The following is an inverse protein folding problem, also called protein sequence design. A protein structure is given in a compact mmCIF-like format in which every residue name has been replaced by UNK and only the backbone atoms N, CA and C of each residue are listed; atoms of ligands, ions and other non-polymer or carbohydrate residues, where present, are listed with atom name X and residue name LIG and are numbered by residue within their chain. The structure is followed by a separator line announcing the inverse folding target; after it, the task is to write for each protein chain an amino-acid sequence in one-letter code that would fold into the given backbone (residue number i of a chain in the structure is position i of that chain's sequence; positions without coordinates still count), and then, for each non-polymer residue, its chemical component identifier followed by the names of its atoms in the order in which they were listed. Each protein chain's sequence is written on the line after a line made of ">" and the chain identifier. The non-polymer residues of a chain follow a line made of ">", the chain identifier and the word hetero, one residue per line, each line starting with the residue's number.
data_IF_840986025139
#
_entry.id   IF_840986025139
#
_cell.length_a   1.000
_cell.length_b   1.000
_cell.length_c   1.000
_cell.angle_alpha   90.00
_cell.angle_beta   90.00
_cell.angle_gamma   90.00
#
_symmetry.space_group_name_H-M   'P 1'
#
loop_
_entity.id
_entity.type
_entity.pdbx_description
1 polymer ?
#
# COMPACT_ATOMS: atom_id res chain seq x y z
N UNK A 1 -1.67 -13.34 3.05
CA UNK A 1 -2.53 -11.85 3.60
C UNK A 1 -1.42 -11.15 3.48
N UNK A 2 -1.89 -9.63 3.25
CA UNK A 2 -1.25 -8.63 3.40
C UNK A 2 -0.56 -7.94 4.68
N UNK A 3 -1.07 -8.69 6.00
CA UNK A 3 -1.20 -8.31 7.59
C UNK A 3 -0.23 -9.32 7.59
N UNK A 4 0.32 -10.50 7.30
CA UNK A 4 1.14 -11.91 7.46
C UNK A 4 2.72 -11.23 6.94
N UNK A 5 2.57 -10.37 5.55
CA UNK A 5 3.47 -9.89 5.73
C UNK A 5 4.25 -8.73 6.63
N UNK A 6 3.31 -7.62 6.65
CA UNK A 6 3.30 -6.75 7.69
C UNK A 6 4.01 -7.35 9.15
N UNK A 7 3.57 -8.48 9.46
CA UNK A 7 3.83 -8.86 10.67
C UNK A 7 5.40 -9.63 10.78
N UNK A 8 5.76 -10.17 9.68
CA UNK A 8 7.37 -10.54 9.12
C UNK A 8 7.92 -8.91 8.79
N UNK A 9 7.63 -8.04 9.55
CA UNK A 9 8.73 -7.08 8.41
C UNK A 9 8.73 -6.02 6.98
N UNK A 10 7.60 -6.71 6.34
CA UNK A 10 7.55 -6.24 4.91
C UNK A 10 7.24 -4.53 4.85
N UNK A 11 8.34 -4.10 4.12
CA UNK A 11 8.43 -2.83 4.00
C UNK A 11 6.81 -2.23 3.73
N UNK A 12 5.92 -1.46 4.38
CA UNK A 12 4.80 -1.16 4.35
C UNK A 12 4.56 -0.15 2.89
N UNK A 13 5.55 1.11 2.88
CA UNK A 13 5.46 1.44 1.66
C UNK A 13 5.98 1.44 0.02
N UNK A 14 6.85 0.44 0.43
CA UNK A 14 7.65 -0.23 -1.06
C UNK A 14 6.92 0.00 -2.14
N UNK A 15 7.79 0.90 -2.95
CA UNK A 15 7.17 1.14 -4.21
C UNK A 15 7.75 0.38 -5.35
N UNK A 16 6.67 -0.25 -6.81
CA UNK A 16 7.22 -0.51 -7.35
C UNK A 16 8.00 0.18 -8.64
N UNK A 17 8.37 -0.04 -9.85
CA UNK A 17 8.80 0.69 -10.72
C UNK A 17 8.46 1.34 -11.12
N UNK A 18 7.18 2.16 -11.24
CA UNK A 18 5.85 3.32 -11.62
C UNK A 18 5.90 3.85 -10.14
N UNK A 19 6.65 3.80 -9.05
CA UNK A 19 6.08 4.52 -8.42
C UNK A 19 4.61 4.06 -6.89
N UNK A 20 4.24 3.01 -7.39
CA UNK A 20 3.28 2.73 -7.05
C UNK A 20 3.60 1.75 -5.63
N UNK A 21 2.18 2.21 -4.55
CA UNK A 21 2.71 1.46 -2.84
C UNK A 21 1.58 0.53 -3.34
N UNK A 22 1.58 -0.55 -2.23
CA UNK A 22 0.40 -1.50 -1.93
C UNK A 22 -0.84 -0.79 -1.78
N UNK A 23 -0.75 0.59 -1.05
CA UNK A 23 -2.04 1.74 -0.75
C UNK A 23 -2.59 1.88 -2.23
N UNK A 24 -1.71 2.16 -3.39
CA UNK A 24 -2.03 3.11 -4.17
C UNK A 24 -2.60 1.54 -5.34
N UNK A 25 -2.19 0.73 -5.34
CA UNK A 25 -2.65 -0.91 -6.02
C UNK A 25 -3.69 -1.23 -5.03
N UNK A 26 -3.76 -1.40 -4.11
CA UNK A 26 -4.90 -1.76 -2.90
C UNK A 26 -6.18 -0.72 -3.24
N UNK A 27 -6.17 0.40 -3.60
CA UNK A 27 -6.89 1.55 -3.81
C UNK A 27 -7.89 1.25 -5.31
N UNK A 28 -6.70 1.40 -6.35
CA UNK A 28 -7.02 0.93 -7.68
C UNK A 28 -8.24 0.48 -7.56
N UNK A 29 -8.11 -0.98 -7.25
CA UNK A 29 -8.70 -2.36 -7.72
C UNK A 29 -10.44 -1.81 -6.96
N UNK A 30 -10.42 -1.50 -6.10
CA UNK A 30 -11.26 -1.40 -4.90
C UNK A 30 -10.89 -2.60 -3.35
N UNK A 31 -10.03 -3.06 -3.18
CA UNK A 31 -9.14 -3.97 -2.44
C UNK A 31 -9.86 -3.36 -0.76
N UNK A 32 -11.06 -3.48 -0.65
CA UNK A 32 -11.36 -2.02 0.73
C UNK A 32 -10.52 -2.69 2.26
N UNK A 33 -10.45 -3.89 2.25
CA UNK A 33 -10.09 -4.87 3.08
C UNK A 33 -8.60 -4.57 3.08
N UNK A 34 -7.86 -4.59 2.57
CA UNK A 34 -6.24 -4.33 2.12
C UNK A 34 -6.38 -3.03 2.05
N UNK A 35 -6.83 -2.05 1.68
CA UNK A 35 -7.10 -0.58 2.08
C UNK A 35 -7.17 -0.23 3.81
N UNK A 36 -7.93 -1.44 4.01
CA UNK A 36 -7.99 -0.95 5.63
C UNK A 36 -6.83 -1.81 7.02
N UNK A 37 -6.43 -2.58 6.15
CA UNK A 37 -4.97 -3.26 6.80
C UNK A 37 -4.13 -2.06 7.09
N UNK A 38 -3.63 -2.08 5.35
CA UNK A 38 -2.50 -0.88 5.25
C UNK A 38 -2.63 0.41 5.78
N UNK A 39 -4.00 0.70 6.27
CA UNK A 39 -3.73 2.23 7.15
C UNK A 39 -3.52 1.95 8.60
N UNK A 40 -4.31 0.59 9.10
CA UNK A 40 -4.24 0.23 10.39
C UNK A 40 -2.41 0.52 10.35
N UNK A 41 -1.30 0.17 9.69
CA UNK A 41 -0.18 -0.56 10.16
C UNK A 41 0.53 0.65 9.30
N UNK A 42 -0.27 1.65 9.39
CA UNK A 42 0.24 3.42 9.00
C UNK A 42 0.71 3.62 7.78
N UNK A 43 0.51 2.95 6.29
CA UNK A 43 1.00 3.32 5.00
C UNK A 43 0.84 4.64 4.99
N UNK A 44 1.71 5.22 4.31
CA UNK A 44 1.63 6.51 3.88
C UNK A 44 0.28 7.10 2.64
N UNK A 45 -0.41 7.80 3.19
CA UNK A 45 -1.43 8.24 2.23
C UNK A 45 -1.55 9.39 1.50
N UNK A 46 -0.40 10.19 1.44
CA UNK A 46 0.02 10.92 0.21
C UNK A 46 0.95 10.59 -0.67
N UNK A 47 1.04 9.07 -0.64
CA UNK A 47 2.50 8.84 -1.26
C UNK A 47 1.76 8.89 -2.78
N UNK A 48 2.40 9.32 -4.13
CA UNK A 48 2.08 9.35 -5.31
C UNK A 48 3.09 8.62 -6.29
N UNK A 49 2.58 8.21 -7.40
CA UNK A 49 2.90 6.94 -8.45
C UNK A 49 3.69 7.98 -9.24
N UNK A 50 4.59 7.51 -10.24
CA UNK A 50 5.26 8.52 -11.29
C UNK A 50 4.72 9.52 -12.30
N UNK A 51 3.00 8.95 -11.67
CA UNK A 51 2.12 9.93 -12.65
C UNK A 51 1.99 11.12 -11.81
N UNK A 52 1.70 10.86 -10.56
CA UNK A 52 1.53 12.29 -9.41
C UNK A 52 0.16 12.21 -9.14
N UNK A 53 -0.26 10.61 -9.16
CA UNK A 53 -1.36 10.14 -8.49
C UNK A 53 -1.84 10.03 -7.15
#
# INVERSE_FOLDING_TARGET
>A
SIKLLLEHGAEIDAADINGKTPLIHASSVGHENTVKVLLEYGAEVNAADNDGQ
#
